data_IF_229841610461
#
_entry.id   IF_229841610461
#
_cell.length_a   1.000
_cell.length_b   1.000
_cell.length_c   1.000
_cell.angle_alpha   90.00
_cell.angle_beta   90.00
_cell.angle_gamma   90.00
#
_symmetry.space_group_name_H-M   'P 1'
#
loop_
_entity.id
_entity.type
_entity.pdbx_description
1 polymer ?
#
# COMPACT_ATOMS: atom_id res chain seq x y z
N UNK A 1 -36.50 -10.59 -51.89
CA UNK A 1 -35.79 -9.36 -51.16
C UNK A 1 -34.75 -10.52 -50.42
N UNK A 2 -33.30 -10.16 -51.06
CA UNK A 2 -32.05 -10.74 -50.48
C UNK A 2 -31.21 -9.97 -50.11
N UNK A 3 -30.82 -9.93 -48.65
CA UNK A 3 -30.09 -8.98 -47.83
C UNK A 3 -29.08 -10.05 -47.55
N UNK A 4 -27.96 -8.89 -48.58
CA UNK A 4 -26.02 -9.38 -48.48
C UNK A 4 -25.79 -9.38 -46.82
N UNK A 5 -25.83 -10.74 -46.12
CA UNK A 5 -25.55 -10.77 -44.81
C UNK A 5 -23.78 -10.44 -44.86
N UNK A 6 -23.73 -9.27 -43.75
CA UNK A 6 -22.07 -9.33 -43.49
C UNK A 6 -21.48 -10.03 -42.23
N UNK A 7 -20.43 -11.37 -42.70
CA UNK A 7 -20.01 -12.41 -42.03
C UNK A 7 -18.50 -11.32 -41.62
N UNK A 8 -18.40 -12.06 -40.35
CA UNK A 8 -16.43 -11.27 -39.96
C UNK A 8 -15.69 -12.18 -40.53
N UNK A 9 -16.04 -13.35 -41.16
CA UNK A 9 -15.28 -14.65 -41.47
C UNK A 9 -14.55 -13.44 -42.75
N UNK A 10 -13.79 -13.28 -42.61
CA UNK A 10 -12.14 -12.96 -44.00
C UNK A 10 -12.26 -13.95 -45.26
N UNK A 11 -13.34 -13.39 -46.37
CA UNK A 11 -13.34 -14.11 -47.26
C UNK A 11 -11.84 -15.00 -47.64
N UNK A 12 -12.22 -16.43 -47.80
CA UNK A 12 -11.33 -17.52 -48.43
C UNK A 12 -10.13 -16.91 -49.36
N UNK A 13 -10.44 -15.80 -50.55
CA UNK A 13 -9.55 -15.05 -51.09
C UNK A 13 -8.52 -14.49 -50.24
N UNK A 14 -8.98 -13.67 -49.46
CA UNK A 14 -8.37 -12.75 -48.31
C UNK A 14 -7.42 -13.76 -47.60
N UNK A 15 -8.12 -14.75 -46.79
CA UNK A 15 -7.26 -15.49 -45.95
C UNK A 15 -6.14 -15.90 -46.76
N UNK A 16 -6.15 -16.34 -48.32
CA UNK A 16 -5.23 -17.16 -49.07
C UNK A 16 -3.94 -15.78 -48.92
N UNK A 17 -4.48 -14.37 -48.69
CA UNK A 17 -3.43 -13.38 -48.86
C UNK A 17 -3.01 -12.76 -47.22
N UNK A 18 -3.28 -13.48 -46.53
CA UNK A 18 -2.49 -13.06 -44.85
C UNK A 18 -1.33 -14.42 -45.14
N UNK A 19 -0.09 -13.01 -45.15
CA UNK A 19 1.11 -13.53 -44.81
C UNK A 19 1.15 -14.10 -43.31
N UNK A 20 1.91 -15.51 -43.08
CA UNK A 20 2.10 -15.74 -41.93
C UNK A 20 3.21 -15.01 -41.12
N UNK A 21 2.79 -13.85 -40.49
CA UNK A 21 4.08 -13.14 -39.42
C UNK A 21 4.55 -14.39 -38.55
N UNK A 22 5.52 -14.51 -38.13
CA UNK A 22 6.31 -14.41 -36.80
C UNK A 22 5.52 -14.16 -35.80
N UNK A 23 5.23 -15.02 -34.65
CA UNK A 23 5.23 -13.85 -33.51
C UNK A 23 5.72 -13.23 -33.08
N UNK A 24 5.47 -11.70 -32.68
CA UNK A 24 5.64 -10.92 -32.54
C UNK A 24 6.37 -10.86 -30.87
N UNK A 25 7.82 -10.54 -30.46
CA UNK A 25 7.78 -10.84 -29.06
C UNK A 25 7.44 -10.21 -27.95
N UNK A 26 6.91 -10.65 -27.57
CA UNK A 26 5.99 -9.91 -25.77
C UNK A 26 6.92 -9.10 -25.27
N UNK A 27 6.56 -7.65 -25.55
CA UNK A 27 7.25 -6.83 -24.67
C UNK A 27 7.52 -6.96 -22.89
N UNK A 28 7.76 -6.84 -22.04
CA UNK A 28 7.61 -7.32 -20.92
C UNK A 28 7.85 -5.62 -19.75
N UNK A 29 6.56 -5.09 -20.03
CA UNK A 29 7.01 -3.79 -18.51
C UNK A 29 7.75 -4.43 -17.52
N UNK A 30 8.75 -3.55 -17.59
CA UNK A 30 9.33 -3.23 -16.28
C UNK A 30 9.33 -2.17 -15.38
N UNK A 31 9.43 -2.20 -14.09
CA UNK A 31 9.11 -0.85 -12.95
C UNK A 31 10.32 0.13 -13.79
N UNK A 32 10.36 1.60 -13.66
CA UNK A 32 11.03 2.36 -13.98
C UNK A 32 12.16 2.78 -13.43
N UNK A 33 12.97 2.99 -13.40
CA UNK A 33 14.10 3.55 -12.38
C UNK A 33 13.65 4.32 -11.24
N UNK A 34 12.93 5.51 -11.77
CA UNK A 34 11.79 6.42 -11.07
C UNK A 34 10.72 5.45 -10.13
N UNK A 35 9.82 4.60 -10.37
CA UNK A 35 8.96 4.10 -9.71
C UNK A 35 9.97 3.18 -8.65
N UNK A 36 11.25 2.69 -8.74
CA UNK A 36 12.02 2.12 -7.71
C UNK A 36 12.42 2.79 -7.18
N UNK A 37 12.92 4.42 -7.28
CA UNK A 37 13.47 5.34 -6.59
C UNK A 37 12.49 5.84 -5.55
N UNK A 38 10.86 5.85 -6.02
CA UNK A 38 9.89 6.63 -4.98
C UNK A 38 9.29 5.26 -3.78
N UNK A 39 9.41 3.83 -4.26
CA UNK A 39 8.98 2.93 -3.54
C UNK A 39 9.97 2.97 -2.21
N UNK A 40 11.26 3.13 -2.76
CA UNK A 40 12.44 3.32 -1.61
C UNK A 40 12.28 4.22 -0.74
N UNK A 41 11.91 5.56 -1.41
CA UNK A 41 11.74 6.21 -0.73
C UNK A 41 9.95 6.55 0.37
N UNK A 42 9.40 5.71 -0.17
CA UNK A 42 8.04 5.11 0.53
C UNK A 42 8.13 4.25 2.17
N UNK A 43 9.24 3.09 1.60
CA UNK A 43 9.77 2.52 2.90
C UNK A 43 10.13 3.44 3.91
N UNK A 44 10.98 4.00 3.30
CA UNK A 44 12.23 4.83 4.38
C UNK A 44 11.01 5.66 5.03
N UNK A 45 10.20 6.94 4.52
CA UNK A 45 9.36 7.46 5.30
C UNK A 45 8.51 6.77 6.07
N UNK A 46 7.39 5.31 5.90
CA UNK A 46 6.82 4.78 6.32
C UNK A 46 7.61 4.47 7.81
N UNK A 47 8.73 4.13 7.55
CA UNK A 47 9.55 3.59 8.91
C UNK A 47 9.82 4.27 9.79
N UNK A 48 10.30 5.51 9.34
CA UNK A 48 10.19 6.62 10.35
C UNK A 48 9.30 7.41 10.67
N UNK A 49 7.98 7.43 10.27
CA UNK A 49 6.46 7.37 10.68
C UNK A 49 6.22 6.42 11.80
N UNK A 50 6.36 5.17 11.38
CA UNK A 50 6.25 4.32 12.45
C UNK A 50 7.09 4.30 13.83
N UNK A 51 8.04 4.79 13.76
CA UNK A 51 9.10 5.11 14.83
C UNK A 51 8.98 5.95 15.62
N UNK A 52 8.56 6.67 14.96
CA UNK A 52 8.07 8.23 15.69
C UNK A 52 6.84 8.02 16.31
N UNK A 53 5.78 7.84 15.71
CA UNK A 53 4.44 7.52 16.36
C UNK A 53 4.44 5.97 17.41
N UNK A 54 5.40 5.39 17.24
CA UNK A 54 5.79 4.29 18.38
C UNK A 54 6.14 4.55 20.12
N UNK A 55 7.37 6.12 18.88
CA UNK A 55 8.01 6.73 20.36
C UNK A 55 7.06 7.56 21.08
N UNK A 56 5.87 8.44 20.57
CA UNK A 56 5.25 8.82 21.03
C UNK A 56 4.12 8.64 22.16
N UNK A 57 3.79 7.20 21.37
CA UNK A 57 2.56 6.35 22.26
C UNK A 57 2.97 5.71 23.46
N UNK A 58 4.12 5.24 23.58
CA UNK A 58 5.35 4.81 24.51
C UNK A 58 5.40 5.67 25.57
N UNK A 59 5.70 7.28 25.45
CA UNK A 59 6.28 8.15 25.80
C UNK A 59 4.66 8.60 26.69
N UNK A 60 3.67 8.96 26.03
CA UNK A 60 1.96 9.05 26.47
C UNK A 60 1.90 7.88 27.24
N UNK A 61 1.91 6.74 27.27
CA UNK A 61 1.54 5.68 28.17
C UNK A 61 2.67 5.74 29.38
N UNK A 62 3.98 5.94 29.30
CA UNK A 62 4.34 6.24 30.33
C UNK A 62 4.50 7.32 31.37
N UNK A 63 4.10 8.66 30.62
CA UNK A 63 3.18 9.29 31.35
C UNK A 63 2.06 9.32 32.07
N UNK A 64 1.41 8.72 31.69
CA UNK A 64 -0.30 8.19 32.04
C UNK A 64 0.29 7.49 33.50
N UNK A 65 0.97 6.18 33.34
CA UNK A 65 1.59 5.44 34.48
C UNK A 65 1.88 6.24 35.60
N UNK A 66 3.08 7.15 35.10
CA UNK A 66 3.41 8.12 36.35
C UNK A 66 2.47 9.03 37.05
N UNK A 67 1.29 9.63 36.33
CA UNK A 67 0.40 10.22 36.53
C UNK A 67 -0.70 9.57 37.68
N UNK A 68 -0.71 7.93 37.02
CA UNK A 68 -1.88 7.29 38.28
C UNK A 68 -1.00 6.48 39.24
N UNK A 69 0.40 6.84 38.67
CA UNK A 69 0.98 5.79 40.62
C UNK A 69 0.98 7.46 41.27
N UNK A 70 1.34 8.71 41.02
CA UNK A 70 1.56 9.70 41.76
C UNK A 70 -0.13 9.97 42.47
N UNK A 71 -1.26 9.48 41.59
CA UNK A 71 -2.52 9.79 42.14
C UNK A 71 -3.14 8.50 43.55
N UNK A 72 -2.40 7.25 43.31
CA UNK A 72 -2.12 6.23 44.03
C UNK A 72 -1.48 6.43 45.58
N UNK A 73 -0.68 6.93 45.38
CA UNK A 73 0.50 7.73 46.60
C UNK A 73 -0.34 8.79 46.65
N UNK A 74 -1.00 9.57 46.01
CA UNK A 74 -1.52 10.87 47.37
C UNK A 74 -2.90 10.17 47.73
N UNK A 75 -3.70 9.22 47.69
CA UNK A 75 -4.43 8.71 48.05
C UNK A 75 -4.39 8.20 49.43
N UNK A 76 -3.14 6.81 48.79
CA UNK A 76 -2.71 6.42 50.39
C UNK A 76 -2.33 7.44 51.76
N UNK A 77 -1.52 8.08 51.06
CA UNK A 77 -0.91 9.35 51.69
C UNK A 77 -2.22 10.03 52.50
N UNK A 78 -3.43 10.05 52.05
CA UNK A 78 -4.80 10.90 52.15
C UNK A 78 -5.68 9.95 53.17
N UNK A 79 -5.40 8.62 52.75
CA UNK A 79 -5.87 7.46 54.17
C UNK A 79 -5.39 7.63 55.33
N UNK A 80 -4.03 7.82 55.40
CA UNK A 80 -3.14 7.28 56.14
C UNK A 80 -2.67 8.34 57.40
N UNK A 81 -2.94 9.94 56.80
CA UNK A 81 -3.46 11.31 57.55
C UNK A 81 -4.62 11.51 57.85
N UNK A 82 -5.98 10.77 57.78
CA UNK A 82 -7.11 10.69 58.04
C UNK A 82 -6.91 10.48 59.83
N UNK A 83 -7.92 11.47 60.63
CA UNK A 83 -7.70 11.32 62.05
C UNK A 83 -9.00 10.43 62.55
#
# INVERSE_FOLDING_TARGET
MTFIELTTHTASAAQRCIRSFPALPAARLRPSHSSIALASMQDKEHTLIHAITTRITTHLTEVAAFAAEVERVDAHLGEVLAP
#
